data_IF_253786181848
#
_entry.id   IF_253786181848
#
_cell.length_a   1.000
_cell.length_b   1.000
_cell.length_c   1.000
_cell.angle_alpha   90.00
_cell.angle_beta   90.00
_cell.angle_gamma   90.00
#
_symmetry.space_group_name_H-M   'P 1'
#
loop_
_entity.id
_entity.type
_entity.pdbx_description
1 polymer ?
#
# COMPACT_ATOMS: atom_id res chain seq x y z
N UNK A 1 11.39 16.98 -1.71
CA UNK A 1 11.27 16.31 -2.27
C UNK A 1 10.29 15.23 -1.77
N UNK A 2 8.89 14.76 -2.58
CA UNK A 2 7.91 14.39 -1.03
C UNK A 2 7.89 12.93 -0.93
N UNK A 3 7.46 12.71 0.11
CA UNK A 3 7.66 10.84 0.65
C UNK A 3 6.76 10.37 -0.34
N UNK A 4 6.84 8.78 -0.29
CA UNK A 4 6.06 8.25 -1.06
C UNK A 4 5.31 7.08 -0.01
N UNK A 5 4.28 6.89 0.03
CA UNK A 5 3.55 6.34 0.84
C UNK A 5 3.78 4.68 0.30
N UNK A 6 3.52 3.77 1.68
CA UNK A 6 3.80 2.54 1.44
C UNK A 6 2.84 1.71 2.58
N UNK A 7 2.09 0.56 1.99
CA UNK A 7 1.08 -0.36 2.75
C UNK A 7 2.13 -0.81 3.36
N UNK A 8 1.87 -1.20 4.77
CA UNK A 8 2.33 -1.71 6.56
C UNK A 8 3.39 -2.85 6.08
N UNK A 9 3.21 -3.70 5.36
CA UNK A 9 3.68 -5.02 5.15
C UNK A 9 4.72 -4.32 4.14
N UNK A 10 4.69 -3.77 3.07
CA UNK A 10 5.61 -3.49 2.22
C UNK A 10 6.26 -2.41 3.34
N UNK A 11 6.12 -1.53 4.14
CA UNK A 11 7.23 -0.68 5.05
C UNK A 11 8.05 -2.10 6.24
N UNK A 12 7.18 -2.76 6.85
CA UNK A 12 7.82 -3.24 7.77
C UNK A 12 9.14 -4.48 6.84
N UNK A 13 8.95 -5.00 5.67
CA UNK A 13 9.59 -5.77 5.01
C UNK A 13 10.75 -5.54 4.23
N UNK A 14 10.48 -3.85 4.06
CA UNK A 14 11.29 -3.00 3.60
C UNK A 14 12.43 -2.55 4.65
N UNK A 15 11.64 -2.02 5.81
CA UNK A 15 12.73 -2.01 6.89
C UNK A 15 14.23 -3.33 7.48
N UNK A 16 13.14 -4.53 7.48
CA UNK A 16 13.73 -5.81 7.44
C UNK A 16 14.66 -6.25 6.27
N UNK A 17 15.02 -5.73 5.15
CA UNK A 17 15.59 -5.88 3.96
C UNK A 17 17.13 -4.53 4.33
N UNK A 18 16.49 -3.33 4.53
CA UNK A 18 17.62 -2.65 4.76
C UNK A 18 18.50 -3.12 5.89
N UNK A 19 18.41 -3.82 6.81
CA UNK A 19 19.41 -4.54 7.82
C UNK A 19 20.35 -5.61 7.12
N UNK A 20 19.04 -6.71 6.17
CA UNK A 20 20.34 -7.29 5.44
C UNK A 20 20.64 -7.59 4.24
N UNK A 21 20.63 -6.35 3.39
CA UNK A 21 21.21 -6.21 1.93
C UNK A 21 21.46 -5.11 1.96
N UNK A 22 22.89 -4.85 1.19
CA UNK A 22 23.17 -3.50 0.33
C UNK A 22 21.92 -2.53 -0.45
N UNK A 23 21.71 -1.33 -0.30
CA UNK A 23 21.43 -0.59 -1.45
C UNK A 23 20.64 -1.36 -2.44
N UNK A 24 21.58 -1.31 -3.45
CA UNK A 24 22.10 -1.59 -4.89
C UNK A 24 21.22 -3.16 -4.92
N UNK A 25 21.33 -3.95 -3.80
CA UNK A 25 20.63 -5.22 -4.20
C UNK A 25 18.87 -4.92 -3.36
N UNK A 26 19.04 -4.19 -2.95
CA UNK A 26 17.48 -3.97 -2.52
C UNK A 26 16.81 -3.50 -4.15
N UNK A 27 17.18 -2.47 -4.31
CA UNK A 27 16.61 -1.80 -5.61
C UNK A 27 16.89 -2.92 -6.83
N UNK A 28 17.78 -3.85 -7.25
CA UNK A 28 18.11 -4.67 -8.18
C UNK A 28 16.82 -6.09 -7.68
N UNK A 29 16.37 -6.43 -6.68
CA UNK A 29 15.85 -7.83 -6.52
C UNK A 29 14.20 -7.21 -6.58
N UNK A 30 13.97 -5.78 -5.74
CA UNK A 30 12.64 -5.44 -5.98
C UNK A 30 12.35 -5.30 -7.69
N UNK A 31 13.17 -4.82 -8.58
CA UNK A 31 12.80 -4.22 -10.10
C UNK A 31 13.00 -6.05 -10.64
N UNK A 32 13.46 -7.34 -9.99
CA UNK A 32 13.46 -8.53 -11.05
C UNK A 32 12.74 -9.29 -10.42
N UNK A 33 12.07 -8.67 -8.94
CA UNK A 33 11.08 -10.10 -8.47
C UNK A 33 11.94 -10.96 -7.96
N UNK A 34 13.35 -10.51 -7.30
CA UNK A 34 14.39 -11.89 -6.93
C UNK A 34 14.76 -11.45 -5.27
N UNK A 35 13.31 -11.44 -4.55
CA UNK A 35 13.58 -11.65 -3.25
C UNK A 35 13.25 -12.77 -2.85
N UNK A 36 14.04 -13.22 -1.83
CA UNK A 36 13.66 -14.80 -1.33
C UNK A 36 11.50 -14.86 -0.67
N UNK A 37 11.04 -16.16 -0.24
CA UNK A 37 9.68 -15.68 0.24
C UNK A 37 9.72 -14.93 1.27
N UNK A 38 10.22 -14.52 1.99
CA UNK A 38 10.68 -13.77 3.09
C UNK A 38 10.46 -12.11 2.80
N UNK A 39 10.78 -11.56 1.88
CA UNK A 39 10.71 -10.54 1.11
C UNK A 39 9.91 -10.66 0.08
N UNK A 40 9.07 -11.40 0.19
CA UNK A 40 7.67 -11.13 -1.21
C UNK A 40 7.15 -10.11 -1.62
N UNK A 41 6.47 -9.30 -0.21
CA UNK A 41 6.14 -8.34 -0.53
C UNK A 41 6.72 -6.93 -1.00
N UNK A 42 8.28 -7.32 -1.35
CA UNK A 42 9.23 -6.09 -2.23
C UNK A 42 8.71 -6.63 -3.80
N UNK A 43 8.62 -7.90 -4.22
CA UNK A 43 8.34 -7.95 -5.65
C UNK A 43 6.99 -7.33 -5.74
N UNK A 44 6.71 -6.77 -6.99
CA UNK A 44 6.03 -6.13 -7.22
C UNK A 44 5.70 -4.67 -7.00
N UNK A 45 6.48 -4.20 -5.78
CA UNK A 45 6.61 -2.90 -5.94
C UNK A 45 7.89 -2.38 -6.68
N UNK A 46 7.44 -0.69 -7.88
CA UNK A 46 7.82 -0.44 -8.65
C UNK A 46 9.25 0.40 -7.88
N UNK A 47 10.34 -0.40 -8.87
CA UNK A 47 11.97 0.25 -8.48
C UNK A 47 11.65 2.04 -8.30
N UNK A 48 10.85 2.48 -9.03
CA UNK A 48 10.62 4.03 -8.31
C UNK A 48 10.49 4.18 -7.23
N UNK A 49 9.31 3.56 -6.37
CA UNK A 49 8.67 3.52 -5.07
C UNK A 49 10.10 3.55 -4.02
N UNK A 50 10.50 1.42 -4.45
CA UNK A 50 11.72 1.88 -3.52
C UNK A 50 13.00 2.89 -3.34
N UNK A 51 13.21 3.20 -4.26
CA UNK A 51 14.21 4.19 -4.59
C UNK A 51 13.96 5.48 -4.02
N UNK A 52 12.35 6.17 -3.86
CA UNK A 52 11.85 6.90 -3.44
C UNK A 52 11.67 7.04 -1.73
N UNK A 53 11.51 5.90 -1.19
CA UNK A 53 11.04 5.29 -0.19
C UNK A 53 12.78 4.89 0.48
N UNK A 54 13.47 4.78 -0.26
CA UNK A 54 14.89 4.73 0.49
C UNK A 54 15.45 6.46 0.87
N UNK A 55 15.27 7.29 0.12
CA UNK A 55 16.15 8.06 -0.39
C UNK A 55 15.44 9.45 0.42
N UNK A 56 14.30 9.18 0.12
CA UNK A 56 13.67 10.60 0.27
C UNK A 56 12.41 10.22 1.34
N UNK A 57 12.74 8.80 2.31
CA UNK A 57 11.53 8.45 2.54
C UNK A 57 10.29 8.22 2.70
N UNK A 58 9.80 7.47 3.66
CA UNK A 58 8.15 6.76 3.41
C UNK A 58 7.13 7.23 4.31
N UNK A 59 6.13 7.15 4.14
CA UNK A 59 4.76 7.42 5.33
C UNK A 59 4.10 5.68 4.87
N UNK A 60 3.54 5.58 6.37
CA UNK A 60 2.76 3.84 6.01
C UNK A 60 1.05 4.29 6.00
N UNK A 61 0.82 3.85 5.10
CA UNK A 61 -0.96 4.29 4.74
C UNK A 61 -1.55 3.52 5.81
N UNK A 62 -2.82 4.17 6.21
CA UNK A 62 -3.61 3.63 7.38
C UNK A 62 -4.44 3.04 6.73
N UNK A 63 -5.15 2.01 7.32
CA UNK A 63 -6.53 1.60 6.50
C UNK A 63 -7.53 2.14 6.21
N UNK A 64 -7.38 3.07 7.20
CA UNK A 64 -8.55 4.38 7.02
C UNK A 64 -8.89 4.95 5.34
N UNK A 65 -7.43 5.34 5.10
CA UNK A 65 -7.06 5.91 3.68
C UNK A 65 -7.18 5.20 2.52
N UNK A 66 -6.22 3.62 2.64
CA UNK A 66 -6.83 2.50 1.87
C UNK A 66 -8.52 2.38 1.68
N UNK A 67 -8.89 2.35 2.62
CA UNK A 67 -10.57 2.30 2.21
C UNK A 67 -11.12 3.26 1.96
N UNK A 68 -10.94 4.24 2.03
CA UNK A 68 -11.51 5.82 1.33
C UNK A 68 -10.96 5.93 0.17
N UNK A 69 -9.85 5.56 -0.34
CA UNK A 69 -8.67 5.58 -1.82
C UNK A 69 -10.12 4.52 -2.88
N UNK A 70 -10.25 3.30 -2.13
CA UNK A 70 -11.19 2.50 -2.56
C UNK A 70 -11.89 2.79 -2.70
N UNK A 71 -13.26 3.20 -2.08
CA UNK A 71 -14.89 4.06 -2.13
C UNK A 71 -14.51 5.24 -3.15
N UNK A 72 -13.38 6.38 -3.21
CA UNK A 72 -13.55 7.17 -3.98
C UNK A 72 -12.73 6.76 -5.38
N UNK A 73 -12.47 5.85 -5.30
CA UNK A 73 -12.31 5.04 -7.22
C UNK A 73 -13.01 3.91 -7.11
N UNK A 74 -14.38 3.18 -6.55
CA UNK A 74 -15.32 2.82 -6.75
C UNK A 74 -16.85 3.85 -7.11
N UNK A 75 -16.80 4.91 -6.37
CA UNK A 75 -18.12 6.15 -6.04
C UNK A 75 -18.33 6.32 -7.61
N UNK A 76 -17.61 6.37 -8.89
CA UNK A 76 -17.65 7.01 -9.84
C UNK A 76 -17.76 6.03 -11.13
N UNK A 77 -17.78 4.65 -10.73
CA UNK A 77 -17.85 3.64 -11.80
C UNK A 77 -19.21 3.49 -12.03
N UNK A 78 -20.42 3.99 -11.77
CA UNK A 78 -21.73 3.49 -12.12
C UNK A 78 -22.40 2.73 -11.02
N UNK A 79 -23.41 1.75 -12.69
CA UNK A 79 -23.83 0.44 -11.76
C UNK A 79 -22.78 -0.69 -10.56
N UNK A 80 -21.71 -0.93 -11.40
CA UNK A 80 -20.70 -1.57 -10.94
C UNK A 80 -20.37 -1.17 -9.53
N UNK A 81 -19.77 -0.09 -9.77
CA UNK A 81 -19.00 0.43 -8.18
C UNK A 81 -20.43 0.95 -7.45
N UNK A 82 -21.32 0.95 -7.60
CA UNK A 82 -22.28 1.20 -6.78
C UNK A 82 -22.56 -0.11 -5.64
N UNK A 83 -22.36 -1.30 -6.25
CA UNK A 83 -22.35 -2.45 -5.45
C UNK A 83 -21.04 -2.42 -4.43
N UNK A 84 -19.87 -2.28 -4.84
CA UNK A 84 -18.74 -2.03 -4.49
C UNK A 84 -19.27 -1.30 -2.84
N UNK A 85 -19.51 0.07 -3.51
CA UNK A 85 -19.43 1.25 -2.19
C UNK A 85 -20.56 0.55 -1.52
N UNK A 86 -22.00 0.19 -1.56
CA UNK A 86 -22.73 -0.49 -0.59
C UNK A 86 -22.00 -1.46 0.06
N UNK A 87 -21.20 -2.69 -0.50
CA UNK A 87 -20.78 -3.46 0.33
C UNK A 87 -19.60 -3.02 1.33
N UNK A 88 -19.10 -2.01 0.87
CA UNK A 88 -17.80 -1.10 1.69
C UNK A 88 -18.45 -0.20 2.80
N UNK A 89 -19.69 0.28 2.80
CA UNK A 89 -20.79 0.92 4.23
C UNK A 89 -20.97 -0.02 4.94
N UNK A 90 -21.16 -1.08 4.12
CA UNK A 90 -22.10 -2.16 5.06
C UNK A 90 -21.54 -2.59 5.94
N UNK A 91 -20.10 -2.96 5.39
CA UNK A 91 -19.10 -4.07 6.00
C UNK A 91 -18.89 -2.77 7.27
N UNK A 92 -18.31 -1.43 6.74
CA UNK A 92 -17.85 -0.51 7.86
C UNK A 92 -18.83 -0.92 9.27
N UNK A 93 -20.25 -0.28 8.53
CA UNK A 93 -20.82 -0.17 9.64
C UNK A 93 -21.12 -1.39 10.79
N UNK A 94 -21.00 -2.84 9.82
CA UNK A 94 -21.46 -3.73 10.86
C UNK A 94 -20.12 -4.38 12.03
N UNK A 95 -19.15 -3.78 11.57
CA UNK A 95 -17.94 -3.98 12.20
C UNK A 95 -17.66 -2.44 13.29
N UNK A 96 -18.74 -2.04 12.92
CA UNK A 96 -19.07 -0.63 13.89
C UNK A 96 -17.56 0.33 13.45
N UNK A 97 -16.80 0.77 12.68
CA UNK A 97 -15.71 0.90 12.10
C UNK A 97 -16.81 2.54 10.87
N UNK A 98 -15.63 3.78 11.78
CA UNK A 98 -16.20 5.02 11.41
C UNK A 98 -15.18 5.64 10.35
N UNK A 99 -15.39 6.20 9.32
CA UNK A 99 -14.83 7.06 8.01
C UNK A 99 -15.01 7.97 7.68
N UNK A 100 -14.54 8.65 7.97
CA UNK A 100 -15.39 10.42 7.72
C UNK A 100 -15.32 10.22 6.13
N UNK A 101 -16.47 10.82 5.67
CA UNK A 101 -16.51 11.06 3.88
C UNK A 101 -16.68 9.65 3.65
N UNK A 102 -17.63 8.52 4.34
CA UNK A 102 -18.12 7.26 3.85
C UNK A 102 -19.02 6.95 4.58
N UNK A 103 -19.09 6.69 5.97
CA UNK A 103 -20.60 6.22 6.78
C UNK A 103 -20.19 6.86 7.80
#
# INVERSE_FOLDING_TARGET
MEKVKLVKEVAEVFEKAKLNYEERDIIRRAASGGFPLEYKRLNGVLPETIVKAYYFGYEVETPEEIVKEMFDNYKNLGEIGRHVVIAIRKTLNAYNIKINGIN
#
